data_IF_024946295221
#
_entry.id   IF_024946295221
#
_cell.length_a   1.000
_cell.length_b   1.000
_cell.length_c   1.000
_cell.angle_alpha   90.00
_cell.angle_beta   90.00
_cell.angle_gamma   90.00
#
_symmetry.space_group_name_H-M   'P 1'
#
loop_
_entity.id
_entity.type
_entity.pdbx_description
1 polymer ?
#
# COMPACT_ATOMS: atom_id res chain seq x y z
N UNK A 1 56.75 -76.21 -78.75
CA UNK A 1 56.28 -75.18 -79.81
C UNK A 1 56.41 -73.99 -79.26
N UNK A 2 57.45 -73.39 -80.41
CA UNK A 2 57.69 -72.08 -80.32
C UNK A 2 56.85 -71.03 -80.56
N UNK A 3 56.68 -70.01 -79.80
CA UNK A 3 56.75 -68.47 -80.48
C UNK A 3 56.46 -67.22 -79.15
N UNK A 4 58.41 -66.39 -79.64
CA UNK A 4 58.22 -65.42 -79.39
C UNK A 4 57.48 -64.00 -78.80
N UNK A 5 58.62 -63.62 -78.01
CA UNK A 5 58.39 -62.32 -77.29
C UNK A 5 57.43 -61.22 -78.27
N UNK A 6 56.75 -60.38 -77.25
CA UNK A 6 56.44 -59.04 -77.91
C UNK A 6 56.95 -58.13 -76.73
N UNK A 7 57.28 -56.80 -77.06
CA UNK A 7 57.98 -55.60 -75.87
C UNK A 7 56.87 -54.51 -75.42
N UNK A 8 57.53 -53.99 -74.58
CA UNK A 8 57.10 -53.37 -73.56
C UNK A 8 57.13 -51.36 -74.33
N UNK A 9 55.75 -50.97 -74.75
CA UNK A 9 55.90 -49.51 -74.95
C UNK A 9 53.96 -49.65 -74.89
N UNK A 10 53.38 -49.14 -74.15
CA UNK A 10 52.20 -48.73 -74.11
C UNK A 10 51.01 -48.31 -72.96
N UNK A 11 52.11 -48.33 -71.65
CA UNK A 11 51.34 -48.10 -70.70
C UNK A 11 51.57 -47.10 -69.79
N UNK A 12 52.77 -46.06 -70.38
CA UNK A 12 53.01 -44.71 -69.60
C UNK A 12 52.76 -43.65 -70.16
N UNK A 13 51.45 -43.78 -70.83
CA UNK A 13 50.58 -42.30 -71.16
C UNK A 13 49.48 -41.94 -70.39
N UNK A 14 48.67 -42.90 -69.95
CA UNK A 14 47.45 -42.73 -69.65
C UNK A 14 47.47 -42.40 -68.20
N UNK A 15 48.56 -42.30 -67.21
CA UNK A 15 48.66 -41.80 -65.99
C UNK A 15 48.67 -40.48 -65.36
N UNK A 16 49.10 -39.39 -66.74
CA UNK A 16 49.46 -38.84 -66.87
C UNK A 16 48.14 -37.52 -67.07
N UNK A 17 47.30 -38.14 -67.51
CA UNK A 17 45.88 -37.00 -67.66
C UNK A 17 44.58 -37.14 -66.28
N UNK A 18 45.19 -38.18 -65.50
CA UNK A 18 44.34 -38.53 -64.45
C UNK A 18 44.93 -37.45 -63.21
N UNK A 19 45.81 -36.51 -63.88
CA UNK A 19 46.75 -35.62 -62.55
C UNK A 19 46.18 -33.89 -62.67
N UNK A 20 45.16 -33.64 -63.12
CA UNK A 20 44.56 -32.35 -63.37
C UNK A 20 43.35 -31.72 -63.32
N UNK A 21 42.79 -32.74 -62.86
CA UNK A 21 41.16 -32.61 -63.05
C UNK A 21 40.61 -32.72 -61.21
N UNK A 22 41.42 -32.56 -59.88
CA UNK A 22 41.58 -32.88 -58.92
C UNK A 22 41.80 -31.31 -58.08
N UNK A 23 41.59 -29.93 -58.25
CA UNK A 23 42.59 -28.81 -58.04
C UNK A 23 40.63 -27.99 -57.56
N UNK A 24 39.74 -28.37 -56.93
CA UNK A 24 38.99 -28.06 -56.18
C UNK A 24 38.62 -28.75 -54.79
N UNK A 25 38.38 -28.14 -53.96
CA UNK A 25 37.84 -28.91 -52.60
C UNK A 25 39.09 -29.95 -51.99
N UNK A 26 39.82 -28.44 -51.20
CA UNK A 26 39.58 -28.99 -49.37
C UNK A 26 40.96 -27.42 -49.35
N UNK A 27 40.02 -26.74 -49.10
CA UNK A 27 40.92 -25.35 -47.93
C UNK A 27 40.16 -25.37 -47.35
N UNK A 28 39.89 -26.54 -46.15
CA UNK A 28 39.09 -26.05 -44.94
C UNK A 28 39.84 -25.32 -44.10
N UNK A 29 39.20 -23.78 -44.07
CA UNK A 29 39.55 -22.21 -43.55
C UNK A 29 39.11 -23.21 -42.29
N UNK A 30 40.00 -22.93 -41.26
CA UNK A 30 39.35 -22.89 -39.67
C UNK A 30 38.74 -21.87 -39.48
N UNK A 31 37.34 -21.97 -39.61
CA UNK A 31 37.05 -20.18 -38.90
C UNK A 31 37.31 -20.24 -37.36
N UNK A 32 37.73 -19.00 -37.60
CA UNK A 32 37.88 -18.34 -35.74
C UNK A 32 36.73 -18.58 -34.93
N UNK A 33 36.78 -19.55 -34.04
CA UNK A 33 35.93 -19.87 -32.95
C UNK A 33 35.39 -18.01 -32.92
N UNK A 34 33.84 -17.96 -33.19
CA UNK A 34 33.48 -16.92 -32.38
C UNK A 34 33.53 -16.25 -30.96
N UNK A 35 34.30 -15.18 -30.84
CA UNK A 35 34.67 -14.71 -29.35
C UNK A 35 33.42 -15.28 -28.59
N UNK A 36 33.69 -15.67 -27.58
CA UNK A 36 32.85 -16.47 -26.45
C UNK A 36 32.39 -14.49 -25.80
N UNK A 37 31.34 -14.32 -26.04
CA UNK A 37 30.55 -13.23 -25.54
C UNK A 37 30.44 -13.77 -23.96
N UNK A 38 31.43 -13.44 -23.04
CA UNK A 38 30.82 -13.30 -22.15
C UNK A 38 30.27 -12.41 -21.42
N UNK A 39 29.05 -13.01 -21.66
CA UNK A 39 27.40 -12.26 -21.48
C UNK A 39 27.27 -11.66 -19.75
N UNK A 40 27.92 -10.41 -19.30
CA UNK A 40 27.77 -10.36 -17.83
C UNK A 40 26.54 -9.77 -17.52
N UNK A 41 25.61 -10.94 -17.28
CA UNK A 41 23.94 -10.30 -17.24
C UNK A 41 24.18 -9.58 -16.12
N UNK A 42 23.97 -8.18 -15.61
CA UNK A 42 23.66 -7.21 -14.63
C UNK A 42 22.37 -7.73 -13.97
N UNK A 43 22.06 -8.64 -13.13
CA UNK A 43 20.34 -8.31 -12.88
C UNK A 43 20.17 -7.60 -12.02
N UNK A 44 19.25 -6.65 -11.68
CA UNK A 44 18.92 -5.62 -10.86
C UNK A 44 18.58 -6.41 -9.24
N UNK A 45 19.67 -5.77 -8.32
CA UNK A 45 19.75 -6.03 -7.02
C UNK A 45 18.53 -5.49 -6.68
N UNK A 46 17.24 -5.93 -6.12
CA UNK A 46 16.52 -4.96 -5.40
C UNK A 46 16.36 -5.78 -3.89
N UNK A 47 17.20 -4.47 -3.40
CA UNK A 47 17.50 -5.11 -1.99
C UNK A 47 16.05 -4.35 -1.42
N UNK A 48 14.95 -4.83 -0.78
CA UNK A 48 13.69 -4.52 0.12
C UNK A 48 14.23 -4.02 1.09
N UNK A 49 14.31 -3.23 2.20
CA UNK A 49 14.31 -2.88 3.54
C UNK A 49 14.31 -3.83 3.89
N UNK A 50 14.84 -4.32 5.16
CA UNK A 50 14.24 -4.98 5.97
C UNK A 50 12.86 -4.67 6.97
N UNK A 51 12.15 -5.25 6.11
CA UNK A 51 10.40 -5.28 7.44
C UNK A 51 10.78 -5.89 8.57
N UNK A 52 10.64 -5.06 9.67
CA UNK A 52 10.45 -5.53 11.01
C UNK A 52 9.49 -6.41 10.71
N UNK A 53 9.77 -7.25 11.51
CA UNK A 53 9.20 -9.02 12.38
C UNK A 53 7.67 -8.19 13.11
N UNK A 54 6.79 -8.15 12.74
CA UNK A 54 5.90 -7.44 13.37
C UNK A 54 5.47 -8.26 14.35
N UNK A 55 5.52 -7.52 15.90
CA UNK A 55 5.43 -7.85 17.13
C UNK A 55 4.06 -9.05 17.25
N UNK A 56 3.92 -10.22 18.02
CA UNK A 56 2.98 -11.25 18.33
C UNK A 56 2.78 -10.64 19.70
N UNK A 57 2.96 -10.36 20.71
CA UNK A 57 1.92 -9.90 21.79
C UNK A 57 2.56 -8.40 21.88
N UNK A 58 1.73 -7.73 22.67
CA UNK A 58 1.68 -6.72 23.40
C UNK A 58 2.13 -6.34 24.95
N UNK A 59 2.49 -5.76 25.84
CA UNK A 59 1.67 -5.11 26.88
C UNK A 59 0.22 -4.10 26.72
N UNK A 60 0.35 -3.67 25.90
CA UNK A 60 -1.03 -2.50 25.66
C UNK A 60 -2.49 -3.21 25.93
N UNK A 61 -3.14 -2.90 26.93
CA UNK A 61 -4.70 -3.03 26.78
C UNK A 61 -5.57 -1.99 26.15
N UNK A 62 -6.60 -3.02 25.88
CA UNK A 62 -7.67 -2.11 25.07
C UNK A 62 -8.75 -2.50 25.47
N UNK A 63 -9.72 -1.53 25.15
CA UNK A 63 -11.34 -1.18 25.67
C UNK A 63 -12.56 -0.90 24.67
N UNK A 64 -13.69 -1.62 24.85
CA UNK A 64 -14.61 -0.71 23.37
C UNK A 64 -15.04 -0.06 24.12
N UNK A 65 -15.64 1.00 22.94
CA UNK A 65 -16.68 1.79 23.77
C UNK A 65 -17.91 1.95 22.53
N UNK A 66 -18.91 2.44 22.62
CA UNK A 66 -20.54 2.32 22.23
C UNK A 66 -20.37 3.40 20.86
N UNK A 67 -20.19 2.23 20.07
CA UNK A 67 -20.50 2.64 18.45
C UNK A 67 -21.87 2.96 17.77
N UNK A 68 -21.90 3.81 17.02
CA UNK A 68 -23.49 3.92 16.19
C UNK A 68 -23.80 3.02 14.90
N UNK A 69 -24.59 2.31 15.20
CA UNK A 69 -24.94 1.60 13.59
C UNK A 69 -25.23 3.02 12.78
N UNK A 70 -24.30 3.60 11.35
CA UNK A 70 -24.66 5.14 10.60
C UNK A 70 -24.67 4.59 9.10
N UNK A 71 -24.13 3.03 9.27
CA UNK A 71 -24.67 2.85 7.64
C UNK A 71 -25.98 2.18 7.12
N UNK A 72 -25.82 2.47 5.76
CA UNK A 72 -27.41 2.60 5.61
C UNK A 72 -27.89 1.20 4.42
N UNK A 73 -26.10 0.41 4.49
CA UNK A 73 -25.93 -1.26 3.36
C UNK A 73 -26.93 -2.03 3.98
N UNK A 74 -28.07 -2.31 3.52
CA UNK A 74 -29.05 -3.69 3.94
C UNK A 74 -28.76 -4.96 2.76
N UNK A 75 -28.20 -5.84 3.17
CA UNK A 75 -27.69 -6.04 4.08
C UNK A 75 -26.61 -5.66 4.77
N UNK A 76 -25.74 -5.72 5.99
CA UNK A 76 -24.88 -4.65 6.10
C UNK A 76 -23.66 -5.27 5.76
N UNK A 77 -22.94 -4.54 5.26
CA UNK A 77 -20.97 -5.10 4.19
C UNK A 77 -20.45 -5.46 5.69
N UNK A 78 -19.46 -6.53 5.64
CA UNK A 78 -18.74 -6.72 6.27
C UNK A 78 -17.86 -5.63 6.82
N UNK A 79 -17.26 -5.25 7.63
CA UNK A 79 -16.03 -4.34 7.56
C UNK A 79 -15.12 -4.56 6.75
N UNK A 80 -14.56 -5.95 6.81
CA UNK A 80 -13.30 -6.24 5.49
C UNK A 80 -13.74 -5.83 4.13
N UNK A 81 -15.02 -6.00 4.20
CA UNK A 81 -15.49 -6.07 2.48
C UNK A 81 -15.71 -4.41 2.32
N UNK A 82 -15.70 -3.94 3.30
CA UNK A 82 -16.25 -2.51 3.10
C UNK A 82 -15.06 -1.46 2.40
N UNK A 83 -15.29 -0.81 1.13
CA UNK A 83 -14.39 0.29 0.72
C UNK A 83 -14.22 1.13 1.51
N UNK A 84 -14.89 1.63 1.96
CA UNK A 84 -14.67 3.05 2.87
C UNK A 84 -14.40 2.99 4.31
N UNK A 85 -14.29 1.54 5.12
CA UNK A 85 -13.40 1.33 5.80
C UNK A 85 -11.94 0.64 5.94
N UNK A 86 -12.00 -0.28 5.06
CA UNK A 86 -10.81 -1.26 4.92
C UNK A 86 -10.34 -0.24 3.27
N UNK A 87 -9.40 0.49 3.63
CA UNK A 87 -8.61 1.26 2.62
C UNK A 87 -7.73 0.48 1.60
N UNK A 88 -7.59 -1.13 1.94
CA UNK A 88 -6.40 -2.12 1.15
C UNK A 88 -7.43 -2.66 -0.23
N UNK A 89 -8.84 -2.39 0.16
CA UNK A 89 -9.56 -2.75 -0.74
C UNK A 89 -9.88 -1.79 -2.07
N UNK A 90 -9.14 -0.40 -2.10
CA UNK A 90 -9.43 0.59 -3.08
C UNK A 90 -8.71 0.39 -3.81
N UNK A 91 -7.24 0.09 -2.69
CA UNK A 91 -5.96 0.27 -3.34
C UNK A 91 -5.19 1.47 -3.21
N UNK A 92 -4.57 2.01 -3.71
CA UNK A 92 -3.64 3.10 -4.26
C UNK A 92 -2.31 2.81 -5.54
N UNK A 93 -2.40 3.91 -5.97
CA UNK A 93 -1.14 4.05 -6.71
C UNK A 93 -0.45 5.62 -6.38
N UNK A 94 0.69 5.59 -6.91
CA UNK A 94 2.12 6.16 -6.66
C UNK A 94 1.34 7.82 -7.56
N UNK A 95 1.60 8.65 -7.28
CA UNK A 95 1.83 10.11 -8.39
C UNK A 95 2.86 10.93 -8.15
N UNK A 96 3.84 10.33 -9.53
CA UNK A 96 4.76 10.41 -10.08
C UNK A 96 4.69 11.63 -11.33
N UNK A 97 3.87 12.69 -11.01
CA UNK A 97 3.55 13.82 -11.88
C UNK A 97 5.15 14.62 -11.21
N UNK A 98 5.68 14.89 -12.34
CA UNK A 98 6.76 16.14 -11.90
C UNK A 98 6.34 17.07 -11.48
N UNK A 99 5.54 17.82 -11.86
CA UNK A 99 5.34 18.68 -11.32
C UNK A 99 4.76 18.75 -9.86
N UNK A 100 3.92 17.70 -9.41
CA UNK A 100 3.60 17.82 -8.19
C UNK A 100 3.76 18.25 -6.59
N UNK A 101 3.88 19.28 -6.28
CA UNK A 101 4.43 19.83 -5.05
C UNK A 101 4.32 18.83 -3.77
N UNK A 102 5.75 18.40 -3.39
CA UNK A 102 5.93 16.89 -2.26
C UNK A 102 6.16 17.97 -1.14
N UNK A 103 5.40 18.83 -0.70
CA UNK A 103 5.39 18.92 0.49
C UNK A 103 3.96 19.67 1.01
N UNK A 104 3.80 20.03 2.23
CA UNK A 104 2.40 20.56 2.80
C UNK A 104 2.44 21.64 1.83
N UNK A 105 0.82 21.67 1.94
CA UNK A 105 0.18 22.86 1.32
C UNK A 105 -0.80 24.05 2.31
N UNK A 106 -1.06 25.48 1.87
CA UNK A 106 -1.75 25.75 2.33
C UNK A 106 -2.97 26.31 1.77
N UNK A 107 -4.14 25.23 2.06
CA UNK A 107 -5.28 25.55 1.48
C UNK A 107 -6.31 26.18 2.12
N UNK A 108 -5.65 26.93 3.52
CA UNK A 108 -6.48 27.30 4.42
C UNK A 108 -7.28 26.37 5.77
N UNK A 109 -8.06 26.76 6.08
CA UNK A 109 -8.36 25.53 7.23
C UNK A 109 -10.16 26.47 7.93
N UNK A 110 -11.19 25.72 7.64
CA UNK A 110 -12.40 25.44 7.90
C UNK A 110 -12.39 25.20 9.37
N UNK A 111 -12.12 23.99 9.86
CA UNK A 111 -12.12 23.58 11.20
C UNK A 111 -10.72 23.84 11.43
N UNK A 112 -10.88 24.48 12.59
CA UNK A 112 -8.89 24.91 13.49
C UNK A 112 -9.06 24.12 14.74
N UNK A 113 -10.09 23.31 15.62
CA UNK A 113 -9.73 22.62 16.60
C UNK A 113 -10.22 20.96 16.43
N UNK A 114 -11.05 20.36 15.61
CA UNK A 114 -11.28 19.06 15.70
C UNK A 114 -9.80 18.27 14.52
N UNK A 115 -9.71 18.74 13.30
CA UNK A 115 -8.81 17.86 12.62
C UNK A 115 -7.80 17.20 13.47
N UNK A 116 -7.72 15.44 12.68
CA UNK A 116 -6.25 15.10 13.40
C UNK A 116 -4.73 15.66 13.33
N UNK A 117 -4.39 14.89 14.00
CA UNK A 117 -2.80 16.32 14.08
C UNK A 117 -1.80 15.13 13.69
N UNK A 118 -1.37 14.39 12.45
CA UNK A 118 -0.69 13.50 11.77
C UNK A 118 0.71 13.59 12.85
N UNK A 119 1.78 14.74 12.55
CA UNK A 119 2.87 15.22 13.37
C UNK A 119 2.83 14.27 14.79
N UNK A 120 1.42 13.64 15.59
CA UNK A 120 1.10 13.58 17.13
C UNK A 120 1.30 11.52 16.75
N UNK A 121 1.14 11.15 15.50
CA UNK A 121 1.39 9.90 15.15
C UNK A 121 2.85 9.30 16.10
N UNK A 122 3.58 10.12 16.35
CA UNK A 122 5.05 9.69 16.43
C UNK A 122 5.32 10.40 17.52
N UNK A 123 6.17 9.69 18.09
CA UNK A 123 6.94 10.93 19.88
C UNK A 123 7.87 10.17 19.80
N UNK A 124 8.86 11.76 20.07
CA UNK A 124 8.32 13.02 19.97
C UNK A 124 7.67 13.30 18.64
N UNK A 125 6.54 14.09 18.87
CA UNK A 125 6.13 14.70 17.35
C UNK A 125 6.93 15.43 16.73
N UNK A 126 6.53 14.89 15.58
CA UNK A 126 8.07 15.71 14.68
C UNK A 126 6.78 15.86 13.00
N UNK A 127 7.36 16.53 11.87
CA UNK A 127 6.76 16.09 10.85
C UNK A 127 7.86 15.25 10.27
N UNK A 128 7.32 13.86 10.03
CA UNK A 128 7.91 13.09 8.98
C UNK A 128 9.00 13.79 7.77
N UNK A 129 9.86 12.91 7.17
CA UNK A 129 10.20 13.13 5.25
C UNK A 129 8.56 12.82 4.49
N UNK A 130 8.39 13.23 3.72
CA UNK A 130 7.05 12.77 3.01
C UNK A 130 8.28 12.13 2.02
N UNK A 131 7.94 10.66 1.68
CA UNK A 131 8.65 9.49 0.90
C UNK A 131 7.53 8.91 -0.09
N UNK A 132 6.15 9.20 0.34
CA UNK A 132 5.60 8.88 -1.27
C UNK A 132 4.17 9.99 -1.01
N UNK A 133 3.71 9.90 -2.31
CA UNK A 133 2.70 10.71 -3.03
C UNK A 133 1.64 9.69 -3.51
N UNK A 134 0.30 9.66 -2.94
CA UNK A 134 -0.34 8.63 -3.70
C UNK A 134 -1.35 9.12 -4.12
N UNK A 135 -2.63 8.40 -4.72
CA UNK A 135 -3.98 8.34 -5.34
C UNK A 135 -4.64 7.06 -5.02
N UNK A 136 -5.28 6.81 -4.03
CA UNK A 136 -6.48 5.31 -3.70
C UNK A 136 -7.63 5.85 -4.85
N UNK A 137 -7.72 4.50 -4.97
CA UNK A 137 -8.43 4.22 -6.14
C UNK A 137 -10.05 4.64 -5.58
N UNK A 138 -10.86 5.47 -6.79
CA UNK A 138 -12.76 5.53 -6.03
C UNK A 138 -12.83 3.94 -6.81
N UNK A 139 -14.03 3.93 -6.14
CA UNK A 139 -15.04 2.61 -6.09
C UNK A 139 -16.41 2.83 -6.44
N UNK A 140 -16.66 1.39 -7.51
CA UNK A 140 -17.75 1.19 -7.97
C UNK A 140 -18.74 0.26 -7.27
N UNK A 141 -19.64 0.40 -6.56
CA UNK A 141 -20.40 0.14 -5.24
C UNK A 141 -21.15 -0.61 -6.34
N UNK A 142 -21.44 -1.92 -5.57
CA UNK A 142 -22.27 -2.91 -5.82
C UNK A 142 -23.32 -3.35 -5.01
N UNK A 143 -24.59 -3.88 -5.30
CA UNK A 143 -25.56 -3.98 -4.13
C UNK A 143 -24.96 -4.58 -3.24
N UNK A 144 -25.49 -4.30 -1.42
CA UNK A 144 -24.92 -5.15 -0.41
C UNK A 144 -25.46 -6.53 -0.09
N UNK A 145 -24.45 -7.40 -0.23
CA UNK A 145 -23.10 -7.22 0.77
C UNK A 145 -21.81 -7.34 -0.40
N UNK A 146 -22.34 -6.92 -1.22
CA UNK A 146 -20.79 -7.26 -2.69
C UNK A 146 -20.43 -6.24 -2.39
N UNK A 147 -18.91 -6.46 -2.30
CA UNK A 147 -18.04 -5.46 -1.94
C UNK A 147 -18.06 -4.05 -3.39
N UNK A 148 -18.24 -4.37 -4.38
CA UNK A 148 -17.98 -3.55 -5.81
C UNK A 148 -16.46 -3.45 -6.27
N UNK A 149 -16.20 -2.79 -6.79
CA UNK A 149 -15.20 -3.20 -7.73
C UNK A 149 -14.11 -1.60 -7.74
N UNK A 150 -13.10 -1.90 -7.53
CA UNK A 150 -11.85 -0.70 -7.91
C UNK A 150 -12.33 -0.03 -9.10
N UNK A 151 -12.21 1.48 -8.90
CA UNK A 151 -12.61 2.25 -10.39
C UNK A 151 -11.29 2.88 -10.97
N UNK A 152 -11.39 4.22 -11.05
CA UNK A 152 -10.04 5.13 -11.25
C UNK A 152 -8.91 5.72 -10.16
N UNK A 153 -8.51 5.81 -10.45
CA UNK A 153 -7.62 6.49 -9.05
C UNK A 153 -8.56 7.89 -8.99
N UNK A 154 -8.34 7.82 -7.86
CA UNK A 154 -9.26 9.35 -7.17
C UNK A 154 -8.88 11.06 -8.08
N UNK A 155 -9.54 11.66 -8.90
CA UNK A 155 -8.86 12.80 -9.47
C UNK A 155 -8.77 13.82 -8.85
N UNK A 156 -9.53 13.53 -8.02
CA UNK A 156 -8.69 15.08 -7.48
C UNK A 156 -9.16 15.03 -5.99
N UNK A 157 -8.48 15.03 -4.85
CA UNK A 157 -7.53 15.65 -4.63
C UNK A 157 -6.17 15.42 -5.32
N UNK A 158 -5.29 15.84 -5.51
CA UNK A 158 -3.71 15.30 -6.99
C UNK A 158 -3.31 14.12 -5.86
N UNK A 159 -3.28 13.90 -4.26
CA UNK A 159 -2.77 13.15 -3.17
C UNK A 159 -3.69 13.06 -2.32
N UNK A 160 -4.22 11.96 -2.26
CA UNK A 160 -5.13 11.38 -1.68
C UNK A 160 -4.55 10.34 -0.28
N UNK A 161 -3.31 9.77 -0.89
CA UNK A 161 -2.76 9.23 0.53
C UNK A 161 -1.41 9.85 0.29
N UNK A 162 -0.74 9.79 1.72
CA UNK A 162 0.51 10.40 1.80
C UNK A 162 1.46 9.11 2.54
N UNK A 163 2.65 9.16 2.37
CA UNK A 163 3.99 8.02 3.02
C UNK A 163 4.54 8.85 3.68
N UNK A 164 4.62 8.80 4.74
CA UNK A 164 5.45 9.04 6.09
C UNK A 164 6.60 8.43 6.42
N UNK A 165 7.82 9.17 6.66
CA UNK A 165 8.85 8.18 6.93
C UNK A 165 8.83 7.44 7.78
N UNK A 166 9.30 6.55 8.19
CA UNK A 166 9.61 5.64 9.89
C UNK A 166 10.62 4.80 10.05
N UNK A 167 10.89 4.65 11.28
CA UNK A 167 11.88 3.37 10.85
C UNK A 167 11.04 2.06 11.74
N UNK A 168 11.30 1.15 10.92
CA UNK A 168 10.70 0.14 11.32
C UNK A 168 10.38 -0.32 13.28
N UNK A 169 9.66 -0.95 13.30
CA UNK A 169 8.95 -1.11 14.66
C UNK A 169 9.27 0.13 15.66
N UNK A 170 8.71 1.60 14.72
CA UNK A 170 8.38 2.85 15.35
C UNK A 170 7.10 2.80 15.80
N UNK A 171 7.22 3.00 17.10
CA UNK A 171 5.81 3.26 17.93
C UNK A 171 4.51 4.12 17.39
N UNK A 172 3.23 3.56 16.96
CA UNK A 172 2.73 4.27 16.09
C UNK A 172 1.58 4.40 17.00
N UNK A 173 0.80 5.92 16.79
CA UNK A 173 -0.03 6.20 18.16
C UNK A 173 -1.48 6.84 17.55
N UNK A 174 -2.40 6.96 18.45
CA UNK A 174 -3.56 7.70 17.83
C UNK A 174 -3.52 8.95 17.41
N UNK A 175 -3.51 9.98 16.09
CA UNK A 175 -2.92 11.10 16.45
C UNK A 175 -4.10 11.92 16.94
N UNK A 176 -3.65 13.10 18.22
CA UNK A 176 -4.70 13.88 19.05
C UNK A 176 -5.33 14.52 17.77
N UNK A 177 -6.57 14.77 18.40
CA UNK A 177 -7.83 16.10 17.71
C UNK A 177 -8.58 16.55 18.80
N UNK A 178 -9.25 17.51 18.02
CA UNK A 178 -10.72 18.02 19.57
C UNK A 178 -11.30 17.24 19.33
N UNK A 179 -11.74 15.63 19.07
CA UNK A 179 -12.98 15.11 19.68
C UNK A 179 -13.07 14.70 20.93
N UNK A 180 -14.32 14.14 21.48
CA UNK A 180 -14.52 13.68 22.55
C UNK A 180 -15.90 13.20 21.96
N UNK A 181 -15.20 11.45 22.16
CA UNK A 181 -16.10 10.47 21.83
C UNK A 181 -16.93 9.68 22.64
N UNK A 182 -16.72 10.59 24.33
CA UNK A 182 -17.18 9.90 25.85
C UNK A 182 -15.67 8.65 26.28
N UNK A 183 -15.93 8.89 26.83
CA UNK A 183 -14.88 8.20 28.11
C UNK A 183 -14.04 8.30 28.05
N UNK A 184 -13.13 9.35 27.90
CA UNK A 184 -11.74 10.11 27.65
C UNK A 184 -11.50 9.29 26.14
N UNK A 185 -11.92 9.15 25.15
CA UNK A 185 -12.02 8.56 24.09
C UNK A 185 -12.02 9.40 22.74
N UNK A 186 -11.16 9.15 22.01
CA UNK A 186 -11.13 10.28 20.67
C UNK A 186 -11.48 9.25 19.72
N UNK A 187 -10.83 8.17 19.10
CA UNK A 187 -11.65 7.54 18.12
C UNK A 187 -12.06 6.04 18.79
N UNK A 188 -12.78 5.68 17.57
CA UNK A 188 -13.54 4.26 17.25
C UNK A 188 -12.52 3.59 16.33
N UNK A 189 -12.13 2.09 16.68
CA UNK A 189 -11.80 1.54 15.22
C UNK A 189 -12.50 1.27 14.52
N UNK A 190 -12.81 1.52 12.50
CA UNK A 190 -13.95 1.03 11.96
C UNK A 190 -13.08 -0.40 11.28
N UNK A 191 -11.85 -0.52 11.35
CA UNK A 191 -11.59 -1.38 11.02
C UNK A 191 -10.43 -2.22 10.97
N UNK A 192 -9.67 -2.59 11.47
CA UNK A 192 -8.27 -3.70 11.57
C UNK A 192 -8.05 -4.75 10.95
N UNK A 193 -7.07 -4.69 10.63
CA UNK A 193 -6.72 -6.01 10.18
C UNK A 193 -4.54 -6.30 10.61
N UNK A 194 -4.09 -7.06 10.29
CA UNK A 194 -2.30 -7.02 10.83
C UNK A 194 -1.92 -6.00 10.13
N UNK A 195 -2.34 -5.12 9.25
CA UNK A 195 -1.17 -4.60 8.54
C UNK A 195 -2.12 -2.74 8.02
N UNK A 196 -3.09 -2.90 8.42
CA UNK A 196 -4.35 -1.47 7.79
C UNK A 196 -5.02 -1.28 9.00
N UNK A 197 -5.22 0.03 9.81
CA UNK A 197 -6.42 0.30 10.49
C UNK A 197 -7.20 1.28 9.74
N UNK A 198 -8.19 1.10 10.05
CA UNK A 198 -9.18 2.84 10.24
C UNK A 198 -9.73 3.50 11.48
N UNK A 199 -9.18 4.92 11.85
CA UNK A 199 -9.93 5.60 13.03
C UNK A 199 -10.46 6.71 12.25
N UNK A 200 -12.13 6.28 13.43
CA UNK A 200 -13.03 7.33 13.31
C UNK A 200 -12.95 8.24 14.41
N UNK A 201 -13.53 9.52 14.34
CA UNK A 201 -13.48 10.56 15.16
C UNK A 201 -14.58 10.53 15.78
N UNK A 202 -15.57 9.99 15.17
CA UNK A 202 -17.21 9.86 15.87
C UNK A 202 -17.31 9.45 15.99
N UNK A 203 -18.31 8.42 17.06
CA UNK A 203 -19.39 7.05 17.39
C UNK A 203 -20.17 6.53 15.91
N UNK A 204 -19.61 7.27 14.98
CA UNK A 204 -20.98 6.64 13.95
C UNK A 204 -19.80 5.61 13.19
N UNK A 205 -20.13 4.14 13.25
CA UNK A 205 -19.62 3.17 12.35
C UNK A 205 -19.51 3.36 10.76
N UNK A 206 -19.63 4.67 10.10
CA UNK A 206 -19.41 5.05 8.90
C UNK A 206 -18.24 5.71 8.69
N UNK A 207 -17.97 5.82 7.42
CA UNK A 207 -16.99 6.96 6.80
C UNK A 207 -17.60 7.68 6.43
N UNK A 208 -18.81 7.80 6.04
CA UNK A 208 -19.54 8.40 5.00
C UNK A 208 -20.58 10.07 5.47
N UNK A 209 -20.19 9.78 7.11
CA UNK A 209 -21.20 10.67 8.17
C UNK A 209 -20.08 11.81 8.30
N UNK A 210 -20.90 12.98 9.09
CA UNK A 210 -19.82 13.97 9.24
C UNK A 210 -18.41 13.78 10.23
N UNK A 211 -17.69 14.37 9.75
CA UNK A 211 -16.16 14.33 11.25
C UNK A 211 -15.33 13.02 9.79
N UNK A 212 -13.79 13.13 10.65
CA UNK A 212 -13.15 12.52 9.98
C UNK A 212 -12.73 11.08 10.28
N UNK A 213 -12.14 10.11 9.07
CA UNK A 213 -12.43 8.60 9.11
C UNK A 213 -10.47 9.10 8.81
N UNK A 214 -9.54 8.36 9.63
CA UNK A 214 -7.77 7.98 8.78
C UNK A 214 -7.25 6.51 8.81
N UNK A 215 -6.65 6.87 7.60
CA UNK A 215 -6.91 5.01 7.49
C UNK A 215 -5.15 5.08 7.57
N UNK A 216 -4.74 4.28 7.64
CA UNK A 216 -3.23 3.93 7.68
C UNK A 216 -2.66 2.65 7.82
N UNK A 217 -1.64 2.49 6.73
CA UNK A 217 -1.81 1.29 5.86
C UNK A 217 0.15 1.25 5.99
N UNK A 218 0.21 -0.12 5.83
CA UNK A 218 1.79 -0.17 6.17
C UNK A 218 2.79 -0.69 7.50
N UNK A 219 1.75 -1.01 8.51
CA UNK A 219 1.91 -0.87 10.03
C UNK A 219 1.79 -2.35 10.43
N UNK A 220 2.26 -2.59 11.53
CA UNK A 220 1.75 -3.43 12.16
C UNK A 220 0.58 -3.57 13.27
N UNK A 221 -0.55 -3.73 13.06
CA UNK A 221 -1.39 -3.42 14.02
C UNK A 221 -1.01 -4.10 15.70
N UNK A 222 -0.96 -3.36 16.50
CA UNK A 222 -1.01 -3.78 18.06
C UNK A 222 -1.52 -5.11 17.93
N UNK A 223 -1.13 -6.04 18.58
CA UNK A 223 -2.13 -8.07 18.51
C UNK A 223 -2.91 -7.66 19.15
N UNK A 224 -3.09 -7.15 20.52
CA UNK A 224 -3.91 -6.85 21.26
C UNK A 224 -4.96 -5.93 20.94
N UNK A 225 -5.14 -5.36 20.42
CA UNK A 225 -6.13 -4.42 19.87
C UNK A 225 -6.75 -5.20 18.41
N UNK A 226 -6.02 -6.08 17.91
CA UNK A 226 -6.08 -6.82 16.77
C UNK A 226 -7.07 -7.69 16.95
N UNK A 227 -6.90 -8.53 18.04
CA UNK A 227 -7.41 -9.57 19.16
C UNK A 227 -8.95 -8.65 19.52
N UNK A 228 -8.93 -7.68 20.10
CA UNK A 228 -10.40 -6.65 20.78
C UNK A 228 -11.00 -6.71 19.31
N UNK A 229 -10.42 -5.77 18.53
CA UNK A 229 -11.87 -5.52 16.84
C UNK A 229 -12.37 -6.83 16.41
N UNK A 230 -11.07 -8.23 16.44
CA UNK A 230 -11.40 -9.41 16.11
C UNK A 230 -12.99 -9.79 16.71
N UNK A 231 -12.67 -9.75 18.17
CA UNK A 231 -13.69 -9.89 18.69
C UNK A 231 -15.10 -9.37 19.08
N UNK A 232 -14.71 -8.03 18.92
CA UNK A 232 -16.34 -7.19 18.69
C UNK A 232 -16.91 -7.23 17.35
N UNK A 233 -15.71 -7.19 16.01
CA UNK A 233 -16.18 -7.63 14.87
C UNK A 233 -16.80 -9.17 14.03
N UNK A 234 -17.51 -9.68 15.52
CA UNK A 234 -17.65 -10.89 15.16
C UNK A 234 -18.98 -11.24 14.11
N UNK A 235 -18.46 -11.59 12.91
CA UNK A 235 -20.00 -12.40 11.73
C UNK A 235 -20.72 -12.45 12.35
N UNK A 236 -21.49 -13.02 13.88
CA UNK A 236 -22.59 -13.49 14.31
C UNK A 236 -22.74 -12.22 15.03
N UNK A 237 -22.06 -11.15 15.14
CA UNK A 237 -22.19 -9.85 16.35
C UNK A 237 -23.11 -8.87 15.82
N UNK A 238 -23.49 -8.08 16.62
CA UNK A 238 -24.83 -7.15 16.45
C UNK A 238 -24.18 -5.66 15.64
N UNK A 239 -23.32 -5.88 14.72
CA UNK A 239 -22.49 -5.09 14.10
C UNK A 239 -23.60 -5.07 12.45
N UNK A 240 -23.36 -6.14 12.64
CA UNK A 240 -24.23 -7.19 11.26
C UNK A 240 -25.34 -6.97 10.91
N UNK A 241 -26.35 -6.82 12.19
CA UNK A 241 -27.69 -6.42 11.90
C UNK A 241 -28.33 -5.62 12.01
N UNK A 242 -28.78 -5.12 10.59
CA UNK A 242 -29.47 -4.08 9.88
C UNK A 242 -30.69 -3.43 10.58
N UNK A 243 -30.19 -2.16 11.36
CA UNK A 243 -31.28 -1.38 11.78
C UNK A 243 -31.53 -0.22 11.19
N UNK A 244 -32.81 0.09 11.02
CA UNK A 244 -33.06 1.15 9.61
C UNK A 244 -33.28 2.55 10.20
N UNK A 245 -32.42 3.50 9.66
CA UNK A 245 -32.66 5.13 10.53
C UNK A 245 -33.50 5.44 11.06
N UNK A 246 -34.90 4.76 11.21
CA UNK A 246 -35.82 5.29 11.79
C UNK A 246 -36.01 4.70 13.25
N UNK A 247 -35.14 3.45 13.64
CA UNK A 247 -34.83 2.53 14.85
C UNK A 247 -33.55 3.50 15.63
N UNK A 248 -33.04 4.10 15.12
CA UNK A 248 -31.54 5.03 15.98
C UNK A 248 -31.68 5.33 17.22
N UNK A 249 -31.24 5.84 17.87
CA UNK A 249 -29.99 4.73 17.91
C UNK A 249 -30.23 3.23 18.18
N UNK A 250 -29.65 2.63 16.94
CA UNK A 250 -28.92 0.94 17.74
C UNK A 250 -27.06 1.45 17.33
N UNK A 251 -26.74 0.33 18.32
CA UNK A 251 -25.39 0.23 18.74
C UNK A 251 -24.72 -0.54 19.44
N UNK A 252 -23.40 -0.72 19.19
CA UNK A 252 -22.78 -1.92 19.59
C UNK A 252 -21.41 -1.65 20.34
N UNK A 253 -20.47 -2.37 20.56
CA UNK A 253 -19.21 -2.16 20.82
C UNK A 253 -17.69 -2.67 19.95
N UNK A 254 -16.99 -1.33 19.96
CA UNK A 254 -16.12 -1.73 18.77
C UNK A 254 -14.86 -0.82 19.45
N UNK A 255 -13.70 -1.01 19.45
CA UNK A 255 -12.33 -0.70 20.27
C UNK A 255 -12.58 0.79 20.37
N UNK A 256 -12.17 1.58 21.15
CA UNK A 256 -11.97 2.90 21.84
C UNK A 256 -10.80 3.10 22.38
N UNK A 257 -9.96 4.10 21.45
CA UNK A 257 -9.01 4.84 22.20
C UNK A 257 -8.97 6.22 22.00
N UNK A 258 -8.06 6.55 23.41
CA UNK A 258 -7.78 8.25 23.92
C UNK A 258 -6.79 8.21 22.87
N UNK A 259 -6.44 9.81 22.36
CA UNK A 259 -5.58 10.50 22.03
C UNK A 259 -4.01 9.75 22.39
N UNK A 260 -3.22 9.87 21.32
CA UNK A 260 -1.57 9.35 21.84
C UNK A 260 -1.47 7.81 22.11
N UNK A 261 -2.89 6.98 22.61
CA UNK A 261 -2.65 5.65 22.85
C UNK A 261 -2.18 4.64 21.54
N UNK A 262 -0.72 3.95 22.06
CA UNK A 262 -0.38 3.16 20.84
C UNK A 262 -1.57 2.14 20.49
N UNK A 263 -1.21 1.89 18.61
CA UNK A 263 -1.98 1.40 17.55
C UNK A 263 -1.61 0.22 16.82
N UNK A 264 -0.18 0.02 17.33
CA UNK A 264 1.21 -0.34 16.35
C UNK A 264 2.39 -0.15 16.27
N UNK A 265 3.30 -0.63 15.64
CA UNK A 265 4.29 -0.26 15.20
C UNK A 265 4.35 0.21 13.54
N UNK A 266 5.39 0.95 13.07
CA UNK A 266 5.46 0.77 11.49
C UNK A 266 6.33 -0.38 10.78
N UNK A 267 5.42 -0.59 10.12
CA UNK A 267 5.99 -2.25 9.18
C UNK A 267 7.69 -1.99 9.16
N UNK A 268 7.93 -0.77 7.72
CA UNK A 268 8.68 -0.39 7.15
C UNK A 268 9.59 0.72 7.28
N UNK A 269 10.04 1.41 6.59
CA UNK A 269 10.82 2.67 6.56
C UNK A 269 9.68 3.91 5.57
N UNK A 270 8.31 3.54 5.89
CA UNK A 270 7.56 4.28 5.01
C UNK A 270 6.06 3.54 5.96
N UNK A 271 5.22 4.49 6.27
CA UNK A 271 3.67 4.29 6.68
C UNK A 271 2.63 4.93 5.84
N UNK A 272 2.16 4.42 5.58
CA UNK A 272 0.92 5.37 4.48
C UNK A 272 -0.72 6.14 5.53
N UNK A 273 -0.65 7.12 5.34
CA UNK A 273 -2.00 8.00 5.88
C UNK A 273 -2.49 8.26 5.02
N UNK A 274 -4.25 8.20 4.59
CA UNK A 274 -5.11 9.10 4.27
C UNK A 274 -6.42 9.44 4.90
N UNK A 275 -6.94 10.46 4.93
CA UNK A 275 -7.61 11.01 5.69
C UNK A 275 -9.25 11.22 4.58
N UNK A 276 -10.45 10.55 5.31
CA UNK A 276 -11.64 10.98 4.57
C UNK A 276 -12.15 12.18 5.93
N UNK A 277 -13.24 12.98 5.23
CA UNK A 277 -14.01 14.09 5.68
C UNK A 277 -15.03 13.80 5.08
N UNK A 278 -16.60 13.39 5.70
CA UNK A 278 -17.70 13.06 5.10
C UNK A 278 -17.74 12.63 3.92
N UNK A 279 -17.36 11.48 3.75
CA UNK A 279 -16.97 10.52 2.75
C UNK A 279 -16.26 10.94 1.87
N UNK A 280 -15.48 11.87 1.58
CA UNK A 280 -14.46 12.33 0.38
C UNK A 280 -12.89 12.35 1.21
N UNK A 281 -12.11 11.25 0.01
CA UNK A 281 -10.71 11.57 0.39
C UNK A 281 -10.08 13.11 0.62
N UNK A 282 -9.42 13.65 1.29
CA UNK A 282 -8.94 15.16 1.54
C UNK A 282 -7.29 14.95 0.93
N UNK A 283 -6.98 15.87 0.75
CA UNK A 283 -5.23 16.65 0.49
C UNK A 283 -4.36 16.03 2.33
N UNK A 284 -4.23 14.88 2.38
CA UNK A 284 -3.51 15.10 3.61
C UNK A 284 -2.24 15.65 3.20
N UNK A 285 -1.46 16.49 2.51
CA UNK A 285 -0.33 17.97 3.01
C UNK A 285 -1.21 18.90 3.56
N UNK A 286 -2.84 19.29 3.85
CA UNK A 286 -3.35 20.44 3.92
C UNK A 286 -2.64 20.80 5.35
N UNK A 287 -1.60 21.86 5.61
CA UNK A 287 -1.21 22.33 6.50
C UNK A 287 -1.64 23.30 7.20
N UNK A 288 -2.75 23.85 7.28
CA UNK A 288 -3.55 24.27 8.20
C UNK A 288 -5.05 23.43 8.70
N UNK A 289 -4.93 22.15 8.47
CA UNK A 289 -5.98 21.03 8.73
C UNK A 289 -5.43 20.04 9.68
N UNK A 290 -4.13 19.21 9.31
CA UNK A 290 -3.63 18.14 9.28
C UNK A 290 -2.21 18.13 10.01
N UNK A 291 -1.64 19.41 10.09
CA UNK A 291 -0.45 19.66 10.60
C UNK A 291 -0.19 21.13 11.24
N UNK A 292 -1.20 21.80 12.59
CA UNK A 292 -1.20 22.57 12.95
C UNK A 292 -0.42 22.01 13.95
N UNK A 293 0.01 20.93 14.60
CA UNK A 293 0.97 20.29 15.54
C UNK A 293 2.08 19.86 14.52
N UNK A 294 3.32 21.04 13.92
CA UNK A 294 4.42 20.53 13.70
C UNK A 294 5.67 20.93 14.26
N UNK A 295 6.08 20.22 14.95
CA UNK A 295 7.84 21.35 15.47
C UNK A 295 8.80 21.22 14.73
N UNK A 296 9.03 22.73 14.56
CA UNK A 296 10.34 23.11 13.52
C UNK A 296 9.67 22.88 11.77
N UNK A 297 8.53 22.87 11.81
CA UNK A 297 7.74 23.11 10.46
C UNK A 297 6.60 24.14 10.07
N UNK A 298 7.20 25.24 9.00
CA UNK A 298 6.69 26.35 8.63
C UNK A 298 5.32 25.98 7.57
N UNK A 299 4.22 26.40 7.58
CA UNK A 299 3.31 26.39 6.74
C UNK A 299 3.47 27.45 5.41
N UNK A 300 4.74 27.67 4.71
CA UNK A 300 4.60 28.91 4.05
C UNK A 300 4.63 28.51 2.40
N UNK A 301 3.70 28.90 1.64
CA UNK A 301 3.61 29.52 0.86
C UNK A 301 4.66 28.68 -0.22
N UNK A 302 4.95 27.48 -0.95
CA UNK A 302 5.97 26.96 -1.78
C UNK A 302 5.18 26.52 -2.50
#
# INVERSE_FOLDING_TARGET
MNFRRIRPSLIFLIIWILATVLSVMASAHAQPAAPELDSTLYLPLVIKPPESVCPVSSGNSYSSGFALQYDLDNPVRPAYNHADKNVALRGYIANNDPGLIRDLRDYGSDDKTQPPQFATLFQPSRVPGFVGFYRVYDWNWAPSPDPGSRGNPAPNPEVTLMGLQTTPGEVLRVPTSGYDIGGDKEVIILFADEDTIALRYTREDSSGSQGYTVHIDNICTDPNLLARYNKDDDPDGPRYDYEPPSQRPYGYDLPSLPAGKPLGVARGTEVVVAIVDSGTFQDPRSCNEWWQIRPGYGCDNK
#
